data_IF_706398237111
#
_entry.id   IF_706398237111
#
_cell.length_a   1.000
_cell.length_b   1.000
_cell.length_c   1.000
_cell.angle_alpha   90.00
_cell.angle_beta   90.00
_cell.angle_gamma   90.00
#
_symmetry.space_group_name_H-M   'P 1'
#
loop_
_entity.id
_entity.type
_entity.pdbx_description
1 polymer ?
#
# COMPACT_ATOMS: atom_id res chain seq x y z
N UNK A 1 35.13 4.82 -8.00
CA UNK A 1 34.07 4.36 -8.93
C UNK A 1 33.50 3.64 -7.72
N UNK A 2 32.10 4.29 -7.09
CA UNK A 2 31.21 4.07 -5.83
C UNK A 2 30.67 2.61 -6.40
N UNK A 3 30.30 1.70 -5.68
CA UNK A 3 29.38 0.66 -6.77
C UNK A 3 28.04 1.08 -6.04
N UNK A 4 26.99 1.48 -7.08
CA UNK A 4 25.70 1.74 -6.97
C UNK A 4 25.56 0.52 -6.69
N UNK A 5 25.39 0.30 -5.32
CA UNK A 5 24.34 -0.56 -4.68
C UNK A 5 23.22 -0.55 -4.90
N UNK A 6 22.55 -1.10 -5.86
CA UNK A 6 21.01 -1.47 -6.22
C UNK A 6 20.21 -1.91 -4.90
N UNK A 7 20.04 -1.48 -3.91
CA UNK A 7 18.93 -1.59 -2.56
C UNK A 7 18.03 -1.95 -3.37
N UNK A 8 17.65 -3.25 -3.78
CA UNK A 8 16.35 -4.01 -4.22
C UNK A 8 15.68 -3.62 -3.35
N UNK A 9 14.40 -2.76 -3.60
CA UNK A 9 13.51 -2.59 -2.99
C UNK A 9 12.41 -3.53 -2.54
N UNK A 10 12.68 -4.54 -1.39
CA UNK A 10 10.99 -5.42 -1.41
C UNK A 10 10.08 -4.92 -0.69
N UNK A 11 9.12 -5.29 -1.43
CA UNK A 11 7.81 -4.91 -1.09
C UNK A 11 7.46 -5.98 0.70
N UNK A 12 6.64 -5.26 1.55
CA UNK A 12 6.16 -6.80 2.18
C UNK A 12 5.34 -7.82 1.66
N UNK A 13 5.29 -9.06 1.68
CA UNK A 13 4.10 -9.66 1.14
C UNK A 13 3.04 -9.24 1.34
N UNK A 14 1.75 -8.82 0.50
CA UNK A 14 0.56 -8.48 0.82
C UNK A 14 0.19 -9.38 1.29
N UNK A 15 -0.09 -10.87 1.34
CA UNK A 15 -0.36 -12.21 2.36
C UNK A 15 0.21 -11.53 3.53
N UNK A 16 1.33 -11.22 4.58
CA UNK A 16 1.41 -10.63 5.49
C UNK A 16 0.37 -9.87 5.94
N UNK A 17 -0.20 -8.79 5.27
CA UNK A 17 -1.91 -8.02 5.96
C UNK A 17 -2.43 -8.99 6.37
N UNK A 18 -3.19 -10.04 5.86
CA UNK A 18 -4.08 -10.93 6.30
C UNK A 18 -3.51 -11.23 7.48
N UNK A 19 -2.34 -11.70 7.59
CA UNK A 19 -2.11 -12.05 9.31
C UNK A 19 -2.03 -10.94 10.78
N UNK A 20 -2.68 -11.14 11.60
CA UNK A 20 -2.74 -10.24 12.38
C UNK A 20 -1.33 -9.59 13.05
N UNK A 21 -0.29 -10.69 13.38
CA UNK A 21 0.98 -10.68 13.81
C UNK A 21 1.87 -10.14 13.19
N UNK A 22 1.32 -10.18 12.04
CA UNK A 22 2.61 -9.61 10.66
C UNK A 22 1.80 -8.26 10.58
N UNK A 23 1.16 -7.94 10.04
CA UNK A 23 0.21 -6.66 9.53
C UNK A 23 1.05 -5.34 9.96
N UNK A 24 0.81 -5.10 10.99
CA UNK A 24 1.74 -3.76 11.46
C UNK A 24 2.72 -3.73 11.23
N UNK A 25 3.81 -4.98 11.06
CA UNK A 25 5.06 -4.46 10.36
C UNK A 25 5.14 -4.90 8.99
N UNK A 26 4.01 -5.46 8.16
CA UNK A 26 3.86 -5.73 6.64
C UNK A 26 3.37 -3.64 6.56
N UNK A 27 2.15 -3.32 7.39
CA UNK A 27 1.79 -2.03 7.05
C UNK A 27 3.00 -0.88 7.03
N UNK A 28 3.94 -0.82 7.89
CA UNK A 28 5.04 0.21 8.91
C UNK A 28 6.16 -0.05 7.71
N UNK A 29 6.38 -1.19 6.79
CA UNK A 29 7.58 -1.44 6.22
C UNK A 29 6.54 -0.57 4.74
N UNK A 30 5.52 -0.91 4.21
CA UNK A 30 5.18 -0.33 3.55
C UNK A 30 5.08 0.79 3.33
N UNK A 31 4.44 1.65 4.43
CA UNK A 31 4.41 3.08 4.45
C UNK A 31 5.66 3.48 4.22
N UNK A 32 7.15 2.97 4.80
CA UNK A 32 8.35 3.64 4.46
C UNK A 32 9.05 3.65 3.49
N UNK A 33 8.75 2.37 2.52
CA UNK A 33 8.53 2.44 0.91
C UNK A 33 7.56 3.52 0.34
N UNK A 34 6.74 3.82 0.61
CA UNK A 34 6.17 5.03 0.02
C UNK A 34 6.79 6.15 -0.18
N UNK A 35 6.92 6.54 1.47
CA UNK A 35 7.78 7.90 1.71
C UNK A 35 9.10 8.23 0.88
N UNK A 36 9.85 6.99 0.05
CA UNK A 36 11.31 6.78 -0.81
C UNK A 36 10.65 7.77 -2.03
N UNK A 37 11.40 8.84 -2.05
CA UNK A 37 11.54 9.21 -3.54
C UNK A 37 12.96 9.01 -4.48
N UNK A 38 13.41 8.00 -4.84
CA UNK A 38 14.75 7.43 -5.06
C UNK A 38 14.32 6.33 -5.82
N UNK A 39 12.29 5.71 -5.29
CA UNK A 39 11.84 4.73 -6.17
C UNK A 39 10.49 4.84 -7.18
N UNK A 40 10.76 4.18 -8.11
CA UNK A 40 9.47 4.45 -8.64
C UNK A 40 8.28 4.47 -8.48
N UNK A 41 7.50 5.31 -9.10
CA UNK A 41 5.91 5.23 -8.98
C UNK A 41 5.08 3.94 -8.52
N UNK A 42 5.53 2.89 -9.40
CA UNK A 42 5.10 1.67 -9.19
C UNK A 42 5.15 0.95 -7.83
N UNK A 43 6.41 1.10 -7.63
CA UNK A 43 6.49 0.44 -6.00
C UNK A 43 6.38 1.39 -5.14
N UNK A 44 5.77 2.81 -5.37
CA UNK A 44 5.31 3.46 -4.22
C UNK A 44 3.65 3.33 -4.76
N UNK A 45 2.99 3.00 -5.58
CA UNK A 45 1.54 2.50 -5.64
C UNK A 45 1.51 1.39 -4.98
N UNK A 46 2.14 0.60 -5.35
CA UNK A 46 2.34 -1.08 -5.04
C UNK A 46 2.32 -1.02 -2.87
N UNK A 47 3.30 0.06 -2.78
CA UNK A 47 3.24 0.55 -1.26
C UNK A 47 2.32 0.72 -0.56
N UNK A 48 1.45 1.95 -1.18
CA UNK A 48 0.33 2.83 -0.68
C UNK A 48 -0.85 1.64 -0.83
N UNK A 49 -0.96 0.48 -1.92
CA UNK A 49 -1.72 -0.14 -1.72
C UNK A 49 -1.57 -1.36 -0.81
N UNK A 50 -0.61 -1.54 -0.17
CA UNK A 50 -0.24 -2.64 0.90
C UNK A 50 -0.58 -1.97 2.24
N UNK A 51 -0.53 -1.14 2.06
CA UNK A 51 -0.89 0.23 3.48
C UNK A 51 -2.35 -0.04 3.68
N UNK A 52 -2.83 0.50 2.34
CA UNK A 52 -4.44 0.05 2.70
C UNK A 52 -5.21 -1.19 2.56
N UNK A 53 -4.89 -2.16 2.57
CA UNK A 53 -5.16 -3.55 2.72
C UNK A 53 -5.28 -3.67 4.23
N UNK A 54 -4.11 -2.96 4.72
CA UNK A 54 -3.76 -3.11 6.40
C UNK A 54 -4.62 -2.63 6.95
N UNK A 55 -5.10 -0.84 6.75
CA UNK A 55 -6.03 -0.64 7.31
C UNK A 55 -7.57 -1.03 6.81
N UNK A 56 -7.63 -2.18 5.95
CA UNK A 56 -9.40 -2.71 5.81
C UNK A 56 -9.21 -3.81 6.44
N UNK A 57 -8.02 -4.58 6.67
CA UNK A 57 -7.86 -5.49 7.68
C UNK A 57 -8.35 -5.12 8.84
N UNK A 58 -8.03 -3.76 9.89
CA UNK A 58 -8.15 -3.17 10.93
C UNK A 58 -9.56 -2.46 10.51
N UNK A 59 -10.51 -2.35 10.00
CA UNK A 59 -11.97 -1.98 9.32
C UNK A 59 -11.49 -0.20 9.71
N UNK A 60 -10.66 0.42 9.44
CA UNK A 60 -10.31 1.26 9.19
C UNK A 60 -10.54 1.76 7.83
N UNK A 61 -11.60 2.12 7.14
CA UNK A 61 -11.71 2.12 5.70
C UNK A 61 -11.76 3.45 5.21
N UNK A 62 -11.94 4.42 6.15
CA UNK A 62 -11.30 5.90 5.54
C UNK A 62 -9.85 5.92 5.90
N UNK A 63 -9.15 5.42 6.19
CA UNK A 63 -8.21 4.96 6.01
C UNK A 63 -7.25 4.39 4.82
N UNK A 64 -8.07 3.61 4.54
CA UNK A 64 -7.57 2.75 3.81
C UNK A 64 -8.31 3.05 2.59
N UNK A 65 -8.99 4.26 2.46
CA UNK A 65 -9.36 4.53 1.27
C UNK A 65 -8.38 5.98 0.78
N UNK A 66 -7.97 6.83 1.93
CA UNK A 66 -6.74 7.28 1.47
C UNK A 66 -5.93 7.07 0.85
N UNK A 67 -5.10 6.02 1.06
CA UNK A 67 -4.29 5.13 1.11
C UNK A 67 -4.32 4.14 -0.60
N UNK A 68 -5.35 3.77 -0.35
CA UNK A 68 -5.90 3.56 -2.05
C UNK A 68 -5.74 5.05 -2.99
N UNK A 69 -6.52 5.64 -2.56
CA UNK A 69 -6.65 6.97 -3.96
C UNK A 69 -5.30 7.49 -4.23
N UNK A 70 -4.24 7.34 -2.77
CA UNK A 70 -2.78 7.46 -3.26
C UNK A 70 -1.96 6.36 -3.62
N UNK A 71 -2.45 5.33 -4.20
CA UNK A 71 -1.25 4.16 -4.89
C UNK A 71 -2.29 4.43 -6.17
N UNK A 72 -4.01 4.89 -5.82
CA UNK A 72 -4.43 5.63 -7.72
C UNK A 72 -3.67 6.67 -8.52
N UNK A 73 -3.31 7.83 -8.05
CA UNK A 73 -2.65 9.09 -8.11
C UNK A 73 -1.91 8.58 -9.25
N UNK A 74 -0.73 7.31 -8.14
CA UNK A 74 0.60 7.40 -8.82
C UNK A 74 0.41 6.53 -9.70
N UNK A 75 -0.45 5.20 -9.69
CA UNK A 75 -0.78 4.54 -10.63
C UNK A 75 -2.59 4.20 -10.98
N UNK A 76 -3.37 5.11 -11.85
CA UNK A 76 -4.34 4.65 -11.99
C UNK A 76 -4.62 2.96 -12.59
N UNK A 77 -5.42 2.06 -12.13
CA UNK A 77 -5.46 0.86 -12.59
C UNK A 77 -7.23 0.15 -12.24
N UNK A 78 -7.42 -0.05 -12.62
CA UNK A 78 -9.48 -0.52 -12.79
C UNK A 78 -9.18 -1.37 -11.37
N UNK A 79 -7.88 -1.97 -10.98
CA UNK A 79 -8.07 -2.96 -9.77
C UNK A 79 -8.11 -2.06 -8.81
N UNK A 80 -7.36 -0.94 -8.71
CA UNK A 80 -7.29 -0.22 -7.87
C UNK A 80 -9.07 0.85 -7.92
N UNK A 81 -9.60 0.99 -8.76
CA UNK A 81 -10.67 1.54 -9.13
C UNK A 81 -11.54 0.66 -8.23
N UNK A 82 -11.44 -0.70 -8.85
CA UNK A 82 -12.55 -2.00 -7.76
C UNK A 82 -12.50 -2.07 -5.96
N UNK A 83 -11.03 -1.91 -5.39
CA UNK A 83 -10.86 -2.01 -4.39
C UNK A 83 -11.30 -0.65 -3.31
N UNK A 84 -11.09 0.50 -4.33
CA UNK A 84 -11.87 1.92 -3.70
C UNK A 84 -12.94 1.79 -3.86
N UNK A 85 -13.59 1.31 -5.09
CA UNK A 85 -15.44 1.29 -4.52
C UNK A 85 -15.75 0.38 -3.79
N UNK A 86 -15.28 -0.46 -3.23
CA UNK A 86 -15.08 -1.61 -2.20
C UNK A 86 -14.96 -1.11 -0.83
N UNK A 87 -13.81 -0.68 -0.58
CA UNK A 87 -13.99 0.40 0.99
C UNK A 87 -14.76 1.59 0.84
N UNK A 88 -15.19 1.76 -0.61
CA UNK A 88 -16.53 3.57 -0.15
C UNK A 88 -17.79 2.00 0.33
N UNK A 89 -18.25 1.33 -0.19
CA UNK A 89 -19.51 0.43 0.68
C UNK A 89 -19.05 0.34 1.93
N UNK A 90 -17.80 -0.31 1.98
CA UNK A 90 -17.97 -0.67 3.18
C UNK A 90 -17.81 1.03 4.39
N UNK A 91 -17.75 1.92 3.71
CA UNK A 91 -17.85 3.20 4.64
C UNK A 91 -19.65 3.26 4.66
N UNK A 92 -20.32 3.01 3.89
CA UNK A 92 -21.86 3.38 3.67
C UNK A 92 -22.50 2.34 4.33
N UNK A 93 -22.11 1.27 4.67
CA UNK A 93 -22.89 0.30 5.67
C UNK A 93 -22.53 0.32 7.01
#
# INVERSE_FOLDING_TARGET
MIPYRTLSVQLPDVDDVFDPALRDGARTKAEAIYRRTDITDSLRAAAAYTVSAAFQQDSKFQLALSWADSAYRLRPTPQLQTHMSRLRQSLGN
#
